data_IF_930763731735
#
_entry.id   IF_930763731735
#
_cell.length_a   1.000
_cell.length_b   1.000
_cell.length_c   1.000
_cell.angle_alpha   90.00
_cell.angle_beta   90.00
_cell.angle_gamma   90.00
#
_symmetry.space_group_name_H-M   'P 1'
#
loop_
_entity.id
_entity.type
_entity.pdbx_description
1 polymer ?
#
# COMPACT_ATOMS: atom_id res chain seq x y z
N UNK A 1 19.97 -20.11 -18.56
CA UNK A 1 18.87 -19.36 -17.74
C UNK A 1 17.51 -20.14 -16.88
N UNK A 2 17.53 -20.20 -15.75
CA UNK A 2 16.76 -21.54 -15.03
C UNK A 2 15.59 -21.49 -15.93
N UNK A 3 15.09 -22.51 -16.01
CA UNK A 3 13.64 -22.89 -16.19
C UNK A 3 12.94 -22.60 -15.51
N UNK A 4 11.77 -21.79 -16.40
CA UNK A 4 9.92 -21.20 -15.40
C UNK A 4 9.48 -22.84 -15.25
N UNK A 5 9.06 -22.55 -13.71
CA UNK A 5 8.18 -23.42 -13.59
C UNK A 5 6.24 -23.60 -14.22
N UNK A 6 6.02 -24.62 -14.63
CA UNK A 6 5.06 -25.36 -15.42
C UNK A 6 3.63 -23.88 -15.13
N UNK A 7 3.06 -23.99 -14.02
CA UNK A 7 2.42 -22.75 -13.98
C UNK A 7 2.47 -21.30 -14.24
N UNK A 8 3.65 -20.95 -13.97
CA UNK A 8 3.85 -19.43 -14.56
C UNK A 8 4.21 -19.53 -15.94
N UNK A 9 4.17 -20.34 -16.89
CA UNK A 9 4.56 -20.81 -18.44
C UNK A 9 3.03 -21.03 -18.62
N UNK A 10 2.07 -21.74 -18.23
CA UNK A 10 0.63 -21.76 -18.49
C UNK A 10 -0.12 -20.29 -18.82
N UNK A 11 0.46 -19.71 -17.43
CA UNK A 11 -0.36 -18.33 -16.52
C UNK A 11 -0.04 -17.32 -17.93
N UNK A 12 1.25 -17.57 -18.86
CA UNK A 12 2.05 -16.48 -19.35
C UNK A 12 0.86 -16.67 -20.84
N UNK A 13 0.46 -17.74 -20.81
CA UNK A 13 0.42 -18.34 -22.33
C UNK A 13 -0.94 -17.06 -23.07
N UNK A 14 -0.63 -16.68 -24.07
CA UNK A 14 -1.42 -15.51 -24.81
C UNK A 14 -1.30 -14.07 -24.22
N UNK A 15 -0.50 -14.28 -23.13
CA UNK A 15 0.03 -12.33 -22.78
C UNK A 15 1.17 -12.01 -23.54
N UNK A 16 1.14 -10.85 -24.70
CA UNK A 16 1.73 -10.26 -25.52
C UNK A 16 2.42 -9.34 -24.54
N UNK A 17 4.10 -9.36 -24.06
CA UNK A 17 4.70 -8.61 -23.44
C UNK A 17 4.77 -7.27 -23.69
N UNK A 18 4.97 -7.23 -24.62
CA UNK A 18 5.12 -5.80 -25.73
C UNK A 18 3.98 -5.12 -25.60
N UNK A 19 2.63 -5.64 -25.50
CA UNK A 19 1.54 -4.94 -25.93
C UNK A 19 1.15 -4.20 -25.13
N UNK A 20 0.35 -3.11 -24.53
CA UNK A 20 -0.44 -2.18 -23.41
C UNK A 20 -2.29 -2.65 -23.55
N UNK A 21 -2.36 -3.28 -22.25
CA UNK A 21 -3.77 -3.94 -22.39
C UNK A 21 -4.30 -2.20 -21.48
N UNK A 22 -5.90 -2.19 -22.34
CA UNK A 22 -6.91 -1.55 -21.65
C UNK A 22 -6.98 -1.82 -19.89
N UNK A 23 -7.04 -1.44 -18.68
CA UNK A 23 -7.30 -1.65 -17.59
C UNK A 23 -8.07 -2.93 -17.31
N UNK A 24 -9.34 -2.69 -18.37
CA UNK A 24 -10.78 -3.53 -17.68
C UNK A 24 -10.31 -5.19 -18.42
N UNK A 25 -9.87 -4.99 -19.69
CA UNK A 25 -8.98 -6.17 -19.87
C UNK A 25 -8.01 -6.89 -18.95
N UNK A 26 -7.39 -6.25 -18.89
CA UNK A 26 -5.79 -6.38 -17.85
C UNK A 26 -6.51 -6.85 -16.58
N UNK A 27 -7.27 -6.60 -16.10
CA UNK A 27 -8.13 -7.22 -14.60
C UNK A 27 -8.41 -8.36 -14.92
N UNK A 28 -9.74 -8.37 -15.86
CA UNK A 28 -10.14 -9.84 -16.39
C UNK A 28 -8.91 -10.70 -16.69
N UNK A 29 -7.90 -10.75 -17.38
CA UNK A 29 -7.06 -11.47 -17.71
C UNK A 29 -6.25 -11.94 -16.85
N UNK A 30 -5.60 -11.15 -15.63
CA UNK A 30 -5.35 -11.50 -14.21
C UNK A 30 -6.19 -12.56 -13.62
N UNK A 31 -7.57 -12.23 -13.70
CA UNK A 31 -8.91 -12.67 -12.32
C UNK A 31 -8.85 -14.52 -13.12
N UNK A 32 -8.40 -14.46 -14.47
CA UNK A 32 -8.68 -15.85 -15.01
C UNK A 32 -7.19 -16.46 -14.34
N UNK A 33 -6.34 -16.31 -14.71
CA UNK A 33 -5.32 -16.76 -14.28
C UNK A 33 -4.65 -17.19 -12.80
N UNK A 34 -4.89 -16.27 -12.02
CA UNK A 34 -5.39 -16.34 -10.52
C UNK A 34 -5.73 -18.00 -10.12
N UNK A 35 -4.76 -18.43 -10.37
CA UNK A 35 -5.30 -20.13 -9.96
C UNK A 35 -4.52 -20.85 -8.57
N UNK A 36 -3.93 -20.44 -7.48
CA UNK A 36 -3.87 -20.12 -6.11
C UNK A 36 -4.43 -21.14 -5.38
N UNK A 37 -4.53 -21.92 -4.53
CA UNK A 37 -5.62 -22.14 -3.55
C UNK A 37 -5.59 -21.22 -2.18
N UNK A 38 -5.42 -20.11 -2.60
CA UNK A 38 -5.52 -19.23 -1.79
C UNK A 38 -6.42 -17.47 -2.42
N UNK A 39 -6.65 -16.50 -1.98
CA UNK A 39 -7.48 -15.40 -2.15
C UNK A 39 -5.90 -14.68 -2.48
N UNK A 40 -5.54 -14.58 -4.01
CA UNK A 40 -4.59 -13.60 -4.47
C UNK A 40 -4.76 -12.08 -4.24
N UNK A 41 -3.58 -11.50 -4.05
CA UNK A 41 -3.42 -10.31 -3.76
C UNK A 41 -3.21 -9.87 -5.13
N UNK A 42 -3.94 -8.63 -5.42
CA UNK A 42 -3.92 -7.80 -6.50
C UNK A 42 -2.79 -6.72 -6.36
N UNK A 43 -1.80 -6.69 -7.09
CA UNK A 43 -1.04 -5.33 -7.11
C UNK A 43 -0.47 -4.63 -8.14
N UNK A 44 -0.68 -3.42 -7.88
CA UNK A 44 0.09 -2.42 -8.91
C UNK A 44 1.42 -2.43 -8.87
N UNK A 45 2.22 -2.34 -9.63
CA UNK A 45 3.31 -1.61 -9.83
C UNK A 45 3.31 -0.10 -10.79
N UNK A 46 3.88 0.60 -10.42
CA UNK A 46 4.22 2.09 -11.44
C UNK A 46 5.55 2.44 -11.02
N UNK A 47 5.58 2.57 -12.43
CA UNK A 47 7.58 3.28 -12.82
C UNK A 47 7.06 5.34 -12.62
N UNK A 48 7.62 5.42 -11.66
CA UNK A 48 7.47 6.79 -11.78
C UNK A 48 8.97 7.51 -12.90
N UNK A 49 9.02 9.03 -13.37
CA UNK A 49 9.91 9.16 -13.87
C UNK A 49 10.43 10.46 -12.87
N UNK A 50 10.77 10.12 -11.47
CA UNK A 50 11.78 10.22 -10.43
C UNK A 50 13.24 9.58 -10.44
N UNK A 51 13.86 10.82 -9.64
CA UNK A 51 15.19 10.22 -8.63
C UNK A 51 15.20 10.56 -7.56
N UNK A 52 14.88 9.07 -6.79
CA UNK A 52 14.27 9.13 -5.48
C UNK A 52 15.70 8.98 -4.71
N UNK A 53 17.16 9.46 -5.07
CA UNK A 53 18.43 9.83 -4.11
C UNK A 53 18.31 11.35 -3.75
N UNK A 54 17.32 12.19 -4.73
CA UNK A 54 16.98 13.78 -4.43
C UNK A 54 15.68 13.66 -2.94
N UNK A 55 15.94 14.05 -2.37
CA UNK A 55 14.63 14.32 -1.57
C UNK A 55 13.78 14.99 -1.36
N UNK A 56 13.93 15.48 -2.61
CA UNK A 56 12.41 17.21 -3.50
C UNK A 56 11.64 15.74 -4.34
N UNK A 57 12.88 14.45 -4.49
CA UNK A 57 12.00 13.56 -5.69
C UNK A 57 11.11 12.55 -4.96
N UNK A 58 11.53 12.85 -3.61
CA UNK A 58 11.16 11.30 -2.83
C UNK A 58 9.84 11.50 -2.84
N UNK A 59 8.60 10.62 -3.31
CA UNK A 59 7.16 10.03 -3.30
C UNK A 59 6.92 9.60 -2.24
N UNK A 60 5.32 9.90 -2.00
CA UNK A 60 5.09 9.34 -0.30
C UNK A 60 4.01 9.59 -0.13
N UNK A 61 2.92 8.63 0.07
CA UNK A 61 1.42 9.21 0.22
C UNK A 61 0.60 8.16 0.63
N UNK A 62 -0.76 8.32 1.05
CA UNK A 62 -1.82 7.60 1.01
C UNK A 62 -2.75 7.51 0.31
N UNK A 63 -3.28 6.61 0.17
CA UNK A 63 -4.36 6.25 -0.89
C UNK A 63 -5.28 5.35 0.28
N UNK A 64 -6.46 5.87 0.37
CA UNK A 64 -7.72 5.36 0.78
C UNK A 64 -8.75 5.24 -0.78
N UNK A 65 -8.28 3.68 -0.28
CA UNK A 65 -9.32 2.45 -1.62
C UNK A 65 -10.51 2.66 -0.85
N UNK A 66 -11.47 3.22 -2.19
CA UNK A 66 -13.08 3.35 -2.27
C UNK A 66 -13.91 1.39 -1.55
N UNK A 67 -13.54 0.78 -2.15
CA UNK A 67 -13.57 -0.56 -2.01
C UNK A 67 -12.57 -1.61 -0.59
N UNK A 68 -11.76 -1.13 -0.31
CA UNK A 68 -10.98 -1.29 0.69
C UNK A 68 -9.94 -2.03 0.16
N UNK A 69 -8.77 -2.81 0.78
CA UNK A 69 -8.30 -3.85 0.39
C UNK A 69 -8.15 -5.23 0.71
N UNK A 70 -9.43 -5.50 1.36
CA UNK A 70 -9.34 -7.12 1.41
C UNK A 70 -8.86 -7.50 2.58
N UNK A 71 -7.80 -6.79 3.06
CA UNK A 71 -7.31 -7.13 4.18
C UNK A 71 -7.63 -6.83 5.75
N UNK A 72 -7.91 -7.68 6.75
CA UNK A 72 -8.03 -7.51 8.04
C UNK A 72 -6.79 -6.71 8.40
N UNK A 73 -6.49 -5.63 8.91
CA UNK A 73 -5.76 -4.63 9.31
C UNK A 73 -5.13 -4.67 10.51
N UNK A 74 -4.45 -5.41 11.56
CA UNK A 74 -4.69 -5.25 13.15
C UNK A 74 -3.71 -3.48 12.99
N UNK A 75 -4.38 -2.86 14.08
CA UNK A 75 -3.93 -1.16 14.64
C UNK A 75 -3.59 -1.55 15.52
N UNK A 76 -2.16 -0.58 15.98
CA UNK A 76 -1.83 -0.34 17.48
C UNK A 76 -1.65 0.99 17.46
N UNK A 77 -1.97 1.36 18.68
CA UNK A 77 -2.26 2.51 19.09
C UNK A 77 -1.96 3.08 19.98
N UNK A 78 0.01 3.82 20.07
CA UNK A 78 0.28 4.82 21.05
C UNK A 78 -0.15 5.74 21.29
N UNK A 79 -0.97 5.71 22.27
CA UNK A 79 -1.77 6.85 23.30
C UNK A 79 -2.03 6.64 24.78
N UNK A 80 -1.68 7.90 25.41
CA UNK A 80 -2.35 7.57 26.34
C UNK A 80 -3.63 8.35 27.40
N UNK A 81 -3.98 8.40 28.69
CA UNK A 81 -5.30 9.10 28.92
C UNK A 81 -6.47 8.67 27.92
N UNK A 82 -7.16 9.75 27.88
CA UNK A 82 -8.59 10.04 27.23
C UNK A 82 -8.45 9.52 25.66
N UNK A 83 -6.93 9.74 25.07
CA UNK A 83 -6.58 9.06 24.07
C UNK A 83 -6.82 8.00 23.20
N UNK A 84 -6.50 6.94 24.44
CA UNK A 84 -6.20 5.47 24.53
C UNK A 84 -7.78 5.21 24.62
N UNK A 85 -8.44 5.27 25.33
CA UNK A 85 -9.79 4.92 25.59
C UNK A 85 -10.99 5.93 24.05
N UNK A 86 -10.46 6.51 23.56
CA UNK A 86 -10.89 7.06 21.89
C UNK A 86 -10.38 5.88 20.98
N UNK A 87 -9.38 5.58 21.20
CA UNK A 87 -8.44 4.44 20.31
C UNK A 87 -9.00 2.86 20.63
N UNK A 88 -9.21 2.70 21.63
CA UNK A 88 -10.56 1.42 21.90
C UNK A 88 -11.62 1.24 21.25
N UNK A 89 -11.84 2.64 22.43
CA UNK A 89 -13.66 2.75 21.41
C UNK A 89 -13.95 3.06 19.57
N UNK A 90 -13.07 3.32 18.98
CA UNK A 90 -12.96 3.37 17.67
C UNK A 90 -12.24 2.05 17.11
N UNK A 91 -11.92 0.76 17.72
CA UNK A 91 -11.75 -0.29 17.53
C UNK A 91 -10.24 -0.82 17.43
N UNK A 92 -9.42 0.28 17.33
CA UNK A 92 -7.74 -0.78 18.19
C UNK A 92 -7.72 -1.54 18.09
N UNK A 93 -6.89 -2.47 17.93
CA UNK A 93 -6.25 -4.04 18.14
C UNK A 93 -5.70 -3.83 18.99
N UNK A 94 -4.49 -3.08 19.63
CA UNK A 94 -3.61 -3.07 20.63
C UNK A 94 -4.04 -1.59 20.81
N UNK A 95 -3.63 -0.99 22.09
CA UNK A 95 -3.54 -0.05 22.66
C UNK A 95 -2.86 0.30 23.67
N UNK A 96 -1.62 1.17 24.06
CA UNK A 96 -0.39 1.02 25.08
C UNK A 96 -0.11 2.38 24.76
N UNK A 97 0.61 2.52 25.92
CA UNK A 97 1.71 4.09 26.29
C UNK A 97 3.12 2.99 26.34
N UNK A 98 3.77 3.21 27.33
CA UNK A 98 5.49 3.13 28.02
C UNK A 98 5.13 1.20 27.52
N UNK A 99 3.74 0.67 28.06
CA UNK A 99 3.71 -0.95 27.75
C UNK A 99 3.92 -1.56 26.86
N UNK A 100 3.53 -0.83 26.05
CA UNK A 100 3.53 -1.14 24.91
C UNK A 100 4.54 -0.69 24.18
N UNK A 101 5.49 0.12 24.38
CA UNK A 101 7.00 0.36 23.89
C UNK A 101 7.71 -0.47 24.44
N UNK A 102 7.78 -1.24 25.08
CA UNK A 102 8.63 -2.36 25.78
C UNK A 102 8.10 -3.58 25.53
N UNK A 103 6.95 -3.68 25.48
CA UNK A 103 6.70 -5.02 24.39
C UNK A 103 6.97 -5.30 22.48
N UNK A 104 7.17 -3.85 22.29
CA UNK A 104 8.00 -3.86 21.13
C UNK A 104 9.00 -3.73 20.94
N UNK A 105 9.82 -3.04 21.77
CA UNK A 105 11.23 -3.34 22.27
C UNK A 105 11.73 -4.23 22.52
N UNK A 106 10.90 -5.25 23.27
CA UNK A 106 11.13 -6.98 23.41
C UNK A 106 10.85 -7.69 22.13
N UNK A 107 10.66 -7.05 21.20
CA UNK A 107 10.22 -7.73 19.49
C UNK A 107 9.03 -8.47 19.33
N UNK A 108 8.05 -8.13 20.47
CA UNK A 108 6.46 -8.34 19.92
C UNK A 108 5.90 -7.46 19.19
N UNK A 109 5.60 -8.10 18.05
CA UNK A 109 4.78 -6.55 16.70
C UNK A 109 3.63 -7.75 16.65
N UNK A 110 2.89 -7.57 16.93
CA UNK A 110 1.44 -8.23 16.76
C UNK A 110 0.26 -7.43 15.86
N UNK A 111 1.13 -6.46 15.13
CA UNK A 111 0.06 -5.43 14.33
C UNK A 111 0.46 -5.25 12.77
N UNK A 112 -0.16 -5.08 12.02
CA UNK A 112 -0.17 -4.46 10.76
C UNK A 112 0.30 -2.53 10.40
N UNK A 113 -0.30 -2.14 10.93
CA UNK A 113 -0.63 -0.81 11.12
C UNK A 113 -0.04 0.20 12.11
N UNK A 114 0.61 1.29 12.39
CA UNK A 114 1.41 1.37 13.65
C UNK A 114 0.64 3.26 13.52
N UNK A 115 -0.01 3.50 14.94
CA UNK A 115 -0.57 5.00 14.90
C UNK A 115 -0.07 5.92 16.49
N UNK A 116 0.09 7.10 16.40
CA UNK A 116 0.91 7.45 17.56
C UNK A 116 0.33 8.94 17.44
N UNK A 117 0.04 9.31 19.31
CA UNK A 117 -0.38 10.78 19.02
C UNK A 117 0.83 11.15 19.53
N UNK A 118 1.16 12.59 18.66
CA UNK A 118 2.30 13.66 19.01
C UNK A 118 3.06 13.28 20.22
N UNK A 119 2.65 13.89 21.20
CA UNK A 119 3.14 13.52 22.73
C UNK A 119 3.60 12.21 22.65
N UNK A 120 3.51 11.11 22.03
CA UNK A 120 3.83 9.93 22.62
C UNK A 120 5.01 9.55 21.34
N UNK A 121 5.34 10.42 20.15
CA UNK A 121 6.53 10.06 19.59
C UNK A 121 7.82 10.26 20.34
N UNK A 122 8.90 11.01 21.04
CA UNK A 122 9.44 10.81 21.76
C UNK A 122 10.37 9.43 22.24
N UNK A 123 9.17 8.95 22.70
CA UNK A 123 8.66 7.30 23.28
C UNK A 123 9.06 6.09 21.92
N UNK A 124 7.89 6.91 21.05
CA UNK A 124 8.00 5.58 19.94
C UNK A 124 9.34 5.94 18.80
N UNK A 125 10.01 7.20 18.71
CA UNK A 125 11.63 7.54 18.05
C UNK A 125 12.01 6.34 18.78
N UNK A 126 12.27 6.14 19.64
CA UNK A 126 13.34 4.80 20.42
C UNK A 126 12.74 3.61 19.69
N UNK A 127 12.09 3.18 19.20
CA UNK A 127 11.62 1.81 17.98
C UNK A 127 12.08 2.07 16.95
N UNK A 128 12.89 2.92 16.53
CA UNK A 128 12.92 3.24 15.21
C UNK A 128 14.20 2.18 14.07
N UNK A 129 14.90 1.90 15.33
CA UNK A 129 15.99 0.85 14.88
C UNK A 129 14.84 -0.72 14.76
N UNK A 130 13.51 -1.16 15.31
CA UNK A 130 12.75 -2.48 15.11
C UNK A 130 11.83 -1.77 14.21
N UNK A 131 10.88 -1.07 14.18
CA UNK A 131 9.52 -0.32 13.09
C UNK A 131 9.80 -0.01 11.84
N UNK A 132 10.94 0.94 12.00
CA UNK A 132 11.37 1.35 10.89
C UNK A 132 11.75 0.29 9.55
N UNK A 133 12.56 -0.68 10.08
CA UNK A 133 13.11 -1.42 8.67
C UNK A 133 11.54 -2.98 8.38
N UNK A 134 10.40 -2.22 9.31
CA UNK A 134 9.26 -3.08 9.05
C UNK A 134 8.70 -2.07 8.22
N UNK A 135 8.56 -1.11 7.86
CA UNK A 135 7.87 -0.08 7.48
C UNK A 135 6.43 0.59 8.23
N UNK A 136 6.88 -0.16 9.61
CA UNK A 136 5.84 0.31 10.97
C UNK A 136 5.84 1.75 11.27
N UNK A 137 6.93 2.06 11.19
CA UNK A 137 7.07 3.43 11.95
C UNK A 137 6.51 5.02 11.62
N UNK A 138 5.49 5.31 12.66
CA UNK A 138 4.84 6.55 12.52
C UNK A 138 5.22 7.74 11.92
N UNK A 139 3.93 8.62 11.17
CA UNK A 139 5.07 9.24 10.49
C UNK A 139 3.62 10.21 10.05
N UNK A 140 4.02 12.02 10.35
CA UNK A 140 3.18 12.78 10.20
C UNK A 140 2.62 12.80 8.62
N UNK A 141 3.12 12.85 7.50
CA UNK A 141 3.15 12.79 5.97
C UNK A 141 2.15 11.92 5.82
N UNK A 142 2.10 11.20 6.29
CA UNK A 142 1.46 9.52 6.37
C UNK A 142 0.11 9.83 7.11
N UNK A 143 -0.25 10.56 8.24
CA UNK A 143 -1.64 10.80 8.85
C UNK A 143 -1.56 9.88 9.54
N UNK A 144 -0.24 8.95 10.08
CA UNK A 144 -0.47 7.90 11.31
C UNK A 144 0.09 8.59 12.34
N UNK A 145 0.54 9.82 12.50
CA UNK A 145 0.54 11.12 13.62
C UNK A 145 -0.29 11.71 13.85
N UNK A 146 -1.19 12.14 14.78
CA UNK A 146 -2.49 12.32 14.64
C UNK A 146 -2.78 12.53 15.85
N UNK A 147 -3.44 13.67 16.60
CA UNK A 147 -4.73 14.41 17.47
C UNK A 147 -5.81 13.21 17.51
N UNK A 148 -6.38 13.34 16.36
CA UNK A 148 -7.71 12.65 15.93
C UNK A 148 -7.28 11.13 15.69
N UNK A 149 -7.56 10.20 16.88
CA UNK A 149 -6.75 9.03 16.89
C UNK A 149 -8.37 7.90 16.23
N UNK A 150 -9.65 8.49 16.17
CA UNK A 150 -10.62 7.74 15.96
C UNK A 150 -10.81 8.15 14.19
N UNK A 151 -10.11 8.73 13.88
CA UNK A 151 -10.14 9.04 12.47
C UNK A 151 -9.38 8.22 11.56
N UNK A 152 -8.31 8.34 12.34
CA UNK A 152 -7.07 7.88 11.82
C UNK A 152 -7.10 6.01 11.89
N UNK A 153 -7.48 5.54 13.27
CA UNK A 153 -7.85 3.74 12.98
C UNK A 153 -9.11 4.22 12.45
N UNK A 154 -10.01 4.56 12.36
CA UNK A 154 -11.21 4.34 10.65
C UNK A 154 -10.82 4.11 9.79
N UNK A 155 -9.36 5.24 9.14
CA UNK A 155 -9.42 5.43 7.95
C UNK A 155 -8.20 4.03 7.58
N UNK A 156 -7.09 3.60 8.78
CA UNK A 156 -6.17 2.63 8.29
C UNK A 156 -6.62 0.85 8.45
N UNK A 157 -8.25 1.08 8.98
CA UNK A 157 -9.17 0.03 9.21
C UNK A 157 -9.95 0.07 7.72
N UNK A 158 -10.32 0.81 7.12
CA UNK A 158 -10.99 1.43 6.11
C UNK A 158 -10.42 0.91 4.70
N UNK A 159 -9.01 0.58 4.89
CA UNK A 159 -8.36 0.26 4.00
C UNK A 159 -7.21 1.21 3.06
N UNK A 160 -6.95 2.42 3.71
CA UNK A 160 -6.05 3.00 3.33
C UNK A 160 -4.29 2.29 3.73
N UNK A 161 -3.91 2.70 2.13
CA UNK A 161 -2.71 1.88 1.96
C UNK A 161 -1.51 2.57 1.62
N UNK A 162 -0.80 2.56 2.75
CA UNK A 162 0.52 3.67 1.99
C UNK A 162 1.36 3.26 0.72
N UNK A 163 1.83 4.52 0.27
CA UNK A 163 2.56 4.09 -1.09
C UNK A 163 4.27 4.93 -0.56
N UNK A 164 5.44 4.30 -1.09
CA UNK A 164 6.36 5.29 -0.93
C UNK A 164 7.30 4.44 -2.19
N UNK A 165 7.87 5.74 -3.26
CA UNK A 165 8.82 5.14 -3.96
C UNK A 165 10.31 4.89 -3.73
N UNK A 166 10.41 3.45 -4.33
CA UNK A 166 11.80 2.85 -3.71
C UNK A 166 12.73 3.27 -4.93
N UNK A 167 13.84 2.64 -4.14
CA UNK A 167 15.36 3.10 -4.74
C UNK A 167 15.37 2.99 -6.36
N UNK A 168 14.84 2.48 -7.00
CA UNK A 168 14.25 2.32 -8.94
C UNK A 168 13.14 2.84 -9.42
N UNK A 169 12.89 3.87 -8.46
CA UNK A 169 11.67 5.19 -9.19
C UNK A 169 10.67 3.99 -8.97
N UNK A 170 9.94 2.85 -8.41
CA UNK A 170 9.29 2.39 -8.71
C UNK A 170 7.74 2.74 -7.31
N UNK A 171 6.59 2.51 -7.80
CA UNK A 171 5.68 2.29 -6.34
C UNK A 171 5.04 0.78 -6.84
N UNK A 172 5.44 0.19 -5.50
CA UNK A 172 4.03 -1.15 -5.49
C UNK A 172 3.02 -0.57 -4.46
N UNK A 173 1.85 -1.53 -4.72
CA UNK A 173 0.78 -1.33 -3.82
C UNK A 173 -0.36 -2.20 -4.28
N UNK A 174 -0.96 -3.33 -2.69
CA UNK A 174 -1.91 -3.99 -3.11
C UNK A 174 -2.99 -3.45 -3.12
N UNK A 175 -4.10 -3.68 -3.83
CA UNK A 175 -5.01 -2.96 -4.00
C UNK A 175 -6.37 -3.53 -4.11
N UNK A 176 -6.24 -5.00 -3.97
CA UNK A 176 -7.36 -6.15 -3.60
C UNK A 176 -7.42 -7.32 -3.41
N UNK A 177 -8.46 -7.63 -3.25
CA UNK A 177 -7.70 -9.27 -3.76
C UNK A 177 -8.54 -10.03 -4.89
N UNK A 178 -8.30 -11.38 -5.32
CA UNK A 178 -9.03 -11.75 -6.38
C UNK A 178 -10.54 -11.77 -6.19
N UNK A 179 -10.70 -11.98 -5.26
CA UNK A 179 -12.34 -12.27 -4.68
C UNK A 179 -13.16 -11.56 -4.92
N UNK A 180 -12.38 -9.76 -5.15
CA UNK A 180 -13.69 -8.49 -5.77
C UNK A 180 -13.81 -8.72 -7.13
N UNK A 181 -15.19 -8.33 -7.07
CA UNK A 181 -15.52 -7.90 -8.73
C UNK A 181 -14.23 -7.21 -9.13
N UNK A 182 -14.87 -6.86 -10.48
CA UNK A 182 -14.15 -6.57 -11.66
C UNK A 182 -13.92 -5.23 -11.50
N UNK A 183 -15.14 -4.39 -11.39
CA UNK A 183 -15.40 -2.91 -11.44
C UNK A 183 -15.09 -2.42 -9.85
N UNK A 184 -14.74 -3.05 -8.43
CA UNK A 184 -14.31 -2.68 -7.68
C UNK A 184 -12.51 -2.83 -7.29
N UNK A 185 -12.26 -3.25 -8.09
CA UNK A 185 -10.60 -3.40 -8.20
C UNK A 185 -10.10 -2.58 -9.51
N UNK A 186 -11.20 -2.21 -10.49
CA UNK A 186 -10.81 -0.97 -11.37
C UNK A 186 -10.69 0.12 -10.99
N UNK A 187 -11.57 0.57 -9.93
CA UNK A 187 -12.26 1.61 -9.00
C UNK A 187 -10.96 2.00 -8.25
N UNK A 188 -10.34 0.76 -7.50
CA UNK A 188 -9.20 0.91 -6.44
C UNK A 188 -8.06 1.28 -7.25
N UNK A 189 -7.56 0.73 -8.57
CA UNK A 189 -6.66 0.94 -9.52
C UNK A 189 -6.58 2.21 -9.38
N UNK A 190 -7.76 2.72 -10.02
CA UNK A 190 -8.10 4.09 -10.22
C UNK A 190 -8.13 4.81 -9.09
N UNK A 191 -8.49 4.89 -8.62
CA UNK A 191 -8.20 5.94 -6.67
C UNK A 191 -6.85 5.52 -6.26
N UNK A 192 -5.57 4.46 -6.67
CA UNK A 192 -4.42 4.71 -6.54
C UNK A 192 -3.75 5.08 -7.22
N UNK A 193 -3.88 5.13 -8.79
CA UNK A 193 -3.31 6.03 -9.67
C UNK A 193 -3.22 7.79 -9.42
N UNK A 194 -4.85 7.96 -9.17
CA UNK A 194 -4.69 9.53 -8.78
C UNK A 194 -4.28 10.00 -7.41
N UNK A 195 -4.25 9.01 -6.37
CA UNK A 195 -3.76 9.30 -5.66
C UNK A 195 -1.90 9.73 -5.36
N UNK A 196 -1.19 8.77 -6.34
CA UNK A 196 0.17 8.96 -7.13
C UNK A 196 0.17 10.08 -7.83
N UNK A 197 -0.69 10.65 -8.99
CA UNK A 197 -1.00 11.49 -9.42
C UNK A 197 -0.24 12.86 -8.89
N UNK A 198 -1.15 12.82 -7.74
CA UNK A 198 -1.43 13.88 -6.87
C UNK A 198 -0.26 14.11 -5.85
N UNK A 199 0.19 13.54 -5.99
CA UNK A 199 1.66 13.44 -5.22
C UNK A 199 3.01 13.62 -5.91
N UNK A 200 2.88 14.18 -7.43
CA UNK A 200 3.91 14.44 -8.06
C UNK A 200 4.56 15.60 -7.50
N UNK A 201 6.24 15.36 -7.44
CA UNK A 201 6.80 16.77 -6.86
C UNK A 201 6.99 17.39 -7.54
N UNK A 202 7.11 18.44 -7.37
CA UNK A 202 7.74 19.64 -8.25
C UNK A 202 8.87 19.88 -9.22
N UNK A 203 9.77 18.74 -8.38
CA UNK A 203 11.21 18.63 -8.77
C UNK A 203 10.88 17.33 -9.83
N UNK A 204 10.00 17.04 -10.43
CA UNK A 204 9.79 15.97 -11.37
C UNK A 204 9.88 16.74 -12.74
N UNK A 205 10.73 16.46 -13.94
CA UNK A 205 10.38 16.91 -15.02
C UNK A 205 10.06 15.65 -15.96
N UNK A 206 9.38 16.00 -17.52
CA UNK A 206 8.77 15.68 -18.17
C UNK A 206 7.58 14.12 -17.85
N UNK A 207 7.82 13.15 -18.14
CA UNK A 207 6.13 12.10 -18.12
C UNK A 207 6.36 11.63 -16.80
N UNK A 208 5.34 11.37 -15.72
CA UNK A 208 5.78 11.24 -14.20
C UNK A 208 5.23 10.14 -13.98
N UNK A 209 4.32 9.19 -14.62
CA UNK A 209 3.75 8.08 -14.73
C UNK A 209 4.06 7.16 -16.20
N UNK A 210 5.40 6.60 -16.23
CA UNK A 210 5.86 5.93 -17.79
C UNK A 210 5.44 4.91 -17.73
N UNK A 211 4.76 3.96 -16.66
CA UNK A 211 4.90 2.41 -16.85
C UNK A 211 3.48 2.09 -15.40
N UNK A 212 2.86 1.37 -15.73
CA UNK A 212 1.53 0.72 -14.89
C UNK A 212 1.77 -0.81 -15.47
N UNK A 213 1.74 -1.64 -13.97
CA UNK A 213 1.81 -2.67 -14.10
C UNK A 213 0.99 -3.35 -13.59
N UNK A 214 -0.04 -4.73 -13.51
CA UNK A 214 -0.60 -5.26 -12.34
C UNK A 214 -0.49 -6.46 -12.32
N UNK A 215 -0.54 -7.33 -10.88
CA UNK A 215 -0.34 -8.50 -10.43
C UNK A 215 -0.80 -9.00 -9.84
N UNK A 216 -1.37 -10.54 -9.80
CA UNK A 216 -1.84 -11.14 -8.77
C UNK A 216 -0.20 -11.70 -8.23
N UNK A 217 -0.57 -11.95 -6.76
CA UNK A 217 0.66 -12.73 -6.06
C UNK A 217 1.27 -14.13 -6.84
N UNK A 218 0.72 -14.78 -7.14
CA UNK A 218 1.43 -16.30 -8.04
C UNK A 218 1.51 -15.70 -9.45
N UNK A 219 0.66 -14.61 -10.01
CA UNK A 219 0.54 -14.95 -11.15
C UNK A 219 1.58 -13.94 -12.19
N UNK A 220 0.90 -13.79 -13.54
CA UNK A 220 1.77 -13.13 -14.45
C UNK A 220 1.94 -11.17 -14.22
N UNK A 221 2.94 -10.29 -14.28
CA UNK A 221 2.57 -9.16 -14.11
C UNK A 221 1.72 -9.06 -16.08
N UNK A 222 1.07 -7.95 -16.12
CA UNK A 222 0.39 -7.33 -16.85
C UNK A 222 0.54 -6.08 -17.02
N UNK A 223 1.03 -5.28 -18.35
CA UNK A 223 1.19 -4.37 -18.49
C UNK A 223 -0.14 -3.11 -18.86
N UNK A 224 -0.32 -2.15 -18.57
CA UNK A 224 -1.50 -1.45 -18.43
C UNK A 224 -1.44 0.15 -19.68
N UNK A 225 -2.25 0.19 -19.96
CA UNK A 225 -1.81 1.83 -20.89
C UNK A 225 -2.47 3.01 -19.22
N UNK A 226 -1.39 3.79 -19.22
CA UNK A 226 -1.40 4.77 -18.72
C UNK A 226 -3.09 5.50 -18.85
N UNK A 227 -3.10 5.17 -20.22
CA UNK A 227 -3.92 6.54 -20.70
C UNK A 227 -5.68 5.90 -19.93
N UNK A 228 -5.50 4.30 -20.27
CA UNK A 228 -7.02 3.94 -19.76
C UNK A 228 -7.05 3.72 -18.17
N UNK A 229 -6.07 4.54 -17.10
CA UNK A 229 -6.51 4.35 -15.82
C UNK A 229 -6.13 5.68 -15.43
N UNK A 230 -5.23 6.44 -15.74
CA UNK A 230 -5.61 8.29 -15.43
C UNK A 230 -6.31 8.41 -16.60
N UNK A 231 -7.96 8.58 -16.26
CA UNK A 231 -9.22 9.66 -16.66
C UNK A 231 -9.13 10.62 -16.13
N UNK A 232 -8.80 11.50 -17.46
CA UNK A 232 -8.76 13.21 -16.71
C UNK A 232 -9.84 13.85 -16.44
#
# INVERSE_FOLDING_TARGET
>A
MAQQGKRIRSAREGIDRTKLYPLGDAVRMLKERAKAKFDETIEVAMNLGVDPRHADQMVRGVCNLPNGSGRTVRVAVFARGAKADEARAAGADVVGAEDLVETVQGGTIDFDRCIATPDMMPLVGRLGKVLGPRGLMPNPKVGTVSMDVKSAVAAAKGGAVEFRVEKAGIVHAGVGKVSFDEGKLVENIRAFADAVAKARPSGAKGTYIERIAITSTMGPGIKVDPASVLVA
#
